data_IF_837176681137
#
_entry.id   IF_837176681137
#
_cell.length_a   1.000
_cell.length_b   1.000
_cell.length_c   1.000
_cell.angle_alpha   90.00
_cell.angle_beta   90.00
_cell.angle_gamma   90.00
#
_symmetry.space_group_name_H-M   'P 1'
#
loop_
_entity.id
_entity.type
_entity.pdbx_description
1 polymer ?
#
# COMPACT_ATOMS: atom_id res chain seq x y z
N UNK A 1 -8.32 6.75 -16.19
CA UNK A 1 -8.08 5.74 -16.99
C UNK A 1 -6.91 4.84 -16.37
N UNK A 2 -6.97 3.56 -15.90
CA UNK A 2 -6.12 2.37 -15.53
C UNK A 2 -4.84 2.40 -16.14
N UNK A 3 -3.69 2.63 -15.64
CA UNK A 3 -2.43 1.98 -15.78
C UNK A 3 -1.62 1.21 -15.58
N UNK A 4 -1.90 0.84 -14.12
CA UNK A 4 -1.14 -0.33 -13.34
C UNK A 4 -1.75 -2.01 -14.39
N UNK A 5 -1.24 -2.94 -13.37
CA UNK A 5 -1.52 -4.05 -13.90
C UNK A 5 -2.90 -4.79 -14.11
N UNK A 6 -2.95 -5.40 -15.40
CA UNK A 6 -4.50 -6.22 -15.96
C UNK A 6 -3.97 -7.23 -17.19
N UNK A 7 -4.86 -8.11 -17.26
CA UNK A 7 -4.05 -9.31 -18.16
C UNK A 7 -3.48 -8.42 -20.01
N UNK A 8 -2.49 -8.48 -19.99
CA UNK A 8 -1.85 -8.25 -21.22
C UNK A 8 -1.58 -6.44 -21.13
N UNK A 9 -1.13 -6.03 -20.32
CA UNK A 9 -0.42 -4.74 -19.84
C UNK A 9 0.42 -5.40 -19.34
N UNK A 10 1.42 -3.89 -19.33
CA UNK A 10 3.11 -4.03 -18.36
C UNK A 10 3.13 -2.76 -17.57
N UNK A 11 3.43 -3.46 -16.64
CA UNK A 11 3.94 -2.26 -15.61
C UNK A 11 5.46 -2.46 -15.01
N UNK A 12 6.19 -1.32 -14.85
CA UNK A 12 7.53 -1.41 -13.87
C UNK A 12 7.24 -2.35 -12.45
N UNK A 13 8.02 -3.16 -12.13
CA UNK A 13 8.27 -3.03 -10.40
C UNK A 13 9.32 -2.16 -9.99
N UNK A 14 8.88 -1.02 -8.91
CA UNK A 14 9.67 -0.18 -8.49
C UNK A 14 11.27 -0.40 -8.22
N UNK A 15 12.02 0.07 -9.01
CA UNK A 15 13.45 -0.32 -8.95
C UNK A 15 13.90 -1.59 -9.33
N UNK A 16 13.27 -2.70 -10.15
CA UNK A 16 13.60 -3.52 -10.47
C UNK A 16 13.15 -4.16 -11.89
N UNK A 17 12.41 -4.89 -12.38
CA UNK A 17 12.68 -5.09 -13.75
C UNK A 17 10.74 -4.75 -14.31
N UNK A 18 10.12 -4.60 -15.76
CA UNK A 18 8.99 -4.73 -16.14
C UNK A 18 8.61 -5.94 -16.24
N UNK A 19 7.44 -5.81 -16.04
CA UNK A 19 6.45 -7.39 -15.87
C UNK A 19 5.16 -7.40 -16.81
N UNK A 20 5.35 -8.37 -17.14
CA UNK A 20 3.52 -8.38 -18.03
C UNK A 20 2.66 -8.86 -17.63
N UNK A 21 1.40 -9.09 -17.19
CA UNK A 21 0.46 -9.77 -16.87
C UNK A 21 0.11 -11.07 -17.87
N UNK A 22 0.48 -12.20 -17.19
CA UNK A 22 -0.30 -13.08 -18.43
C UNK A 22 -1.66 -13.86 -17.74
N UNK A 23 -1.99 -13.81 -16.62
CA UNK A 23 -3.57 -14.07 -16.06
C UNK A 23 -3.52 -14.21 -14.79
N UNK A 24 -4.89 -14.40 -14.19
CA UNK A 24 -4.84 -14.61 -12.64
C UNK A 24 -5.57 -15.67 -12.42
N UNK A 25 -5.07 -16.55 -11.01
CA UNK A 25 -6.31 -17.81 -10.59
C UNK A 25 -7.39 -16.94 -9.64
N UNK A 26 -8.45 -17.23 -9.14
CA UNK A 26 -9.43 -17.45 -8.83
C UNK A 26 -9.85 -18.14 -8.14
N UNK A 27 -10.78 -18.43 -6.50
CA UNK A 27 -10.74 -19.12 -5.84
C UNK A 27 -12.74 -19.50 -6.34
N UNK A 28 -13.47 -20.00 -5.81
CA UNK A 28 -14.45 -20.39 -6.08
C UNK A 28 -15.51 -19.67 -6.15
N UNK A 29 -15.02 -18.13 -5.35
CA UNK A 29 -16.33 -16.87 -5.27
C UNK A 29 -15.65 -15.82 -5.86
N UNK A 30 -14.94 -16.28 -7.06
CA UNK A 30 -14.06 -15.45 -7.98
C UNK A 30 -13.33 -14.46 -7.46
N UNK A 31 -12.84 -14.36 -6.14
CA UNK A 31 -11.56 -13.53 -5.96
C UNK A 31 -10.44 -14.38 -6.22
N UNK A 32 -9.65 -13.24 -6.50
CA UNK A 32 -8.01 -13.35 -7.04
C UNK A 32 -7.38 -13.76 -6.07
N UNK A 33 -6.53 -15.28 -6.13
CA UNK A 33 -5.44 -15.44 -5.34
C UNK A 33 -4.43 -15.21 -5.70
N UNK A 34 -4.08 -15.27 -7.40
CA UNK A 34 -2.71 -15.49 -7.58
C UNK A 34 -2.54 -14.41 -8.63
N UNK A 35 -1.93 -13.70 -9.12
CA UNK A 35 -1.52 -13.11 -10.42
C UNK A 35 -0.28 -13.19 -11.06
N UNK A 36 -0.22 -13.90 -12.36
CA UNK A 36 0.51 -14.49 -13.13
C UNK A 36 1.37 -13.07 -14.14
N UNK A 37 2.75 -13.18 -14.00
CA UNK A 37 3.56 -12.61 -14.99
C UNK A 37 4.91 -12.90 -15.51
N UNK A 38 5.21 -12.35 -16.37
CA UNK A 38 6.72 -12.62 -17.02
C UNK A 38 7.36 -11.12 -16.57
N UNK A 39 8.75 -11.39 -16.96
CA UNK A 39 9.59 -10.18 -16.51
C UNK A 39 10.55 -10.62 -17.41
N UNK A 40 11.10 -9.13 -17.79
CA UNK A 40 11.97 -8.87 -19.47
C UNK A 40 13.17 -8.58 -18.62
N UNK A 41 14.12 -9.62 -18.64
CA UNK A 41 15.28 -10.09 -17.95
C UNK A 41 16.43 -8.32 -18.31
N UNK A 42 16.40 -8.14 -19.51
CA UNK A 42 17.24 -6.92 -20.12
C UNK A 42 16.49 -5.34 -19.42
N UNK A 43 15.63 -5.20 -18.80
CA UNK A 43 14.85 -3.90 -18.13
C UNK A 43 15.03 -4.22 -16.98
N UNK A 44 15.73 -4.40 -16.45
CA UNK A 44 16.60 -3.91 -14.76
C UNK A 44 17.02 -2.67 -14.99
N UNK A 45 16.56 -1.60 -14.24
CA UNK A 45 17.04 -0.39 -13.87
C UNK A 45 17.02 0.49 -15.05
N UNK A 46 16.38 0.39 -15.94
CA UNK A 46 16.56 1.18 -16.97
C UNK A 46 14.97 1.07 -17.91
N UNK A 47 14.97 2.00 -19.31
CA UNK A 47 13.85 1.73 -19.89
C UNK A 47 13.59 0.27 -21.01
N UNK A 48 12.86 -0.49 -21.17
CA UNK A 48 12.97 -1.21 -22.09
C UNK A 48 14.04 -1.33 -23.02
N UNK A 49 14.69 -2.57 -23.81
CA UNK A 49 15.32 -2.80 -25.07
C UNK A 49 15.07 -1.94 -26.16
N UNK A 50 13.57 -2.15 -26.37
CA UNK A 50 12.97 -1.79 -27.62
C UNK A 50 12.55 -0.54 -27.69
N UNK A 51 13.06 0.47 -26.29
CA UNK A 51 12.10 2.02 -26.48
C UNK A 51 10.77 1.96 -26.45
N UNK A 52 10.35 0.77 -25.66
CA UNK A 52 8.41 1.36 -25.29
C UNK A 52 8.54 1.88 -23.98
N UNK A 53 7.66 2.68 -23.55
CA UNK A 53 7.68 3.50 -22.91
C UNK A 53 6.51 2.62 -21.85
N UNK A 54 6.76 2.57 -20.98
CA UNK A 54 5.78 2.31 -19.39
C UNK A 54 5.31 2.82 -19.04
N UNK A 55 3.51 2.54 -18.60
CA UNK A 55 2.93 3.86 -18.45
C UNK A 55 2.40 3.83 -17.03
N UNK A 56 2.96 2.57 -15.63
CA UNK A 56 2.87 2.61 -14.62
C UNK A 56 4.44 2.12 -14.48
N UNK A 57 4.59 2.43 -12.87
CA UNK A 57 5.58 2.02 -11.82
C UNK A 57 4.88 1.74 -10.50
N UNK A 58 4.62 0.41 -9.88
CA UNK A 58 3.98 -0.30 -8.29
C UNK A 58 5.11 -0.57 -7.85
N UNK A 59 4.63 -0.57 -6.25
CA UNK A 59 5.82 -0.67 -5.50
C UNK A 59 5.28 -2.34 -5.10
N UNK A 60 6.35 -3.35 -4.70
CA UNK A 60 6.66 -4.50 -4.58
C UNK A 60 7.76 -4.95 -3.16
N UNK A 61 7.41 -6.02 -2.92
CA UNK A 61 7.97 -6.70 -2.11
C UNK A 61 8.35 -8.33 -1.85
N UNK A 62 9.52 -8.77 -2.00
CA UNK A 62 9.97 -10.34 -2.22
C UNK A 62 9.30 -11.11 -1.42
N UNK A 63 8.53 -11.77 -1.66
CA UNK A 63 7.77 -12.94 -0.56
C UNK A 63 8.87 -13.85 0.26
N UNK A 64 10.02 -14.26 -0.18
CA UNK A 64 11.03 -15.21 0.42
C UNK A 64 11.72 -14.36 1.48
N UNK A 65 11.70 -13.31 1.73
CA UNK A 65 12.29 -11.76 2.46
C UNK A 65 11.69 -11.14 3.23
N UNK A 66 10.32 -10.84 2.64
CA UNK A 66 8.87 -9.97 3.63
C UNK A 66 8.62 -10.40 4.89
N UNK A 67 8.52 -9.67 5.76
CA UNK A 67 8.59 -9.45 6.87
C UNK A 67 6.56 -9.34 7.60
N UNK A 68 6.15 -9.80 8.00
CA UNK A 68 4.81 -9.84 8.39
C UNK A 68 4.79 -8.70 9.53
N UNK A 69 3.92 -7.72 9.12
CA UNK A 69 3.63 -6.83 9.97
C UNK A 69 2.07 -6.37 10.20
N UNK A 70 2.00 -5.40 11.66
CA UNK A 70 0.54 -5.02 11.70
C UNK A 70 0.35 -3.14 11.32
N UNK A 71 -0.45 -3.47 10.45
CA UNK A 71 -0.52 -1.86 9.61
C UNK A 71 -1.72 -0.99 9.77
N UNK A 72 -1.77 -0.10 10.92
CA UNK A 72 -3.11 0.63 11.27
C UNK A 72 -3.22 2.08 10.52
N UNK A 73 -4.23 1.82 9.61
CA UNK A 73 -4.48 3.08 8.62
C UNK A 73 -5.80 4.02 9.06
N UNK A 74 -4.99 4.81 10.15
CA UNK A 74 -6.29 6.40 10.40
C UNK A 74 -6.22 7.04 9.53
N UNK A 75 -7.44 7.17 9.78
CA UNK A 75 -8.37 8.46 8.96
C UNK A 75 -9.03 9.45 10.19
N UNK A 76 -9.95 10.40 9.15
CA UNK A 76 -10.48 11.37 10.36
C UNK A 76 -11.54 10.66 11.41
N UNK A 77 -10.91 10.93 12.90
CA UNK A 77 -11.74 10.94 13.85
C UNK A 77 -13.27 11.02 13.71
N UNK A 78 -13.80 12.12 12.60
CA UNK A 78 -15.09 12.30 12.62
C UNK A 78 -15.84 12.54 11.62
N UNK A 79 -16.93 12.25 10.83
CA UNK A 79 -17.21 12.42 9.73
C UNK A 79 -17.57 13.79 9.33
N UNK A 80 -17.77 14.61 10.44
CA UNK A 80 -18.38 16.27 10.51
C UNK A 80 -16.73 16.97 10.98
N UNK A 81 -16.67 18.19 10.61
CA UNK A 81 -15.98 19.71 10.43
C UNK A 81 -16.11 20.11 12.04
N UNK A 82 -17.09 20.32 12.69
CA UNK A 82 -17.55 20.73 13.77
C UNK A 82 -18.52 19.83 14.84
N UNK A 83 -17.75 18.84 15.19
CA UNK A 83 -18.74 18.23 15.77
C UNK A 83 -19.09 17.88 17.42
N UNK A 84 -18.83 19.28 17.75
CA UNK A 84 -19.01 19.93 19.19
C UNK A 84 -19.74 20.95 19.56
N UNK A 85 -20.63 21.43 18.38
CA UNK A 85 -21.81 22.74 18.14
C UNK A 85 -22.66 22.21 19.08
N UNK A 86 -23.37 22.97 19.89
CA UNK A 86 -24.02 23.31 21.01
C UNK A 86 -25.53 22.56 19.85
N UNK A 87 -25.63 21.94 20.71
CA UNK A 87 -27.16 21.21 20.29
C UNK A 87 -26.91 19.44 19.40
N UNK A 88 -26.02 18.75 19.29
CA UNK A 88 -25.32 17.20 18.65
C UNK A 88 -24.51 16.64 19.79
N UNK A 89 -24.95 15.73 19.84
CA UNK A 89 -23.88 14.45 20.71
C UNK A 89 -22.56 14.14 19.85
N UNK A 90 -21.87 14.68 19.90
CA UNK A 90 -20.71 14.84 19.28
C UNK A 90 -19.96 12.85 18.64
N UNK A 91 -20.21 11.94 19.70
CA UNK A 91 -20.22 10.61 19.58
C UNK A 91 -20.85 10.28 18.44
N UNK A 92 -22.12 10.76 18.19
CA UNK A 92 -22.87 10.05 16.82
C UNK A 92 -21.85 10.52 15.68
N UNK A 93 -21.07 11.33 15.41
CA UNK A 93 -20.24 11.64 14.52
C UNK A 93 -19.33 10.92 14.50
N UNK A 94 -18.87 10.37 15.21
CA UNK A 94 -17.43 9.38 14.97
C UNK A 94 -17.48 8.52 13.89
N UNK A 95 -16.46 8.68 13.02
CA UNK A 95 -16.29 7.98 11.85
C UNK A 95 -15.87 5.97 12.00
N UNK A 96 -16.60 5.01 11.77
CA UNK A 96 -16.58 4.12 12.02
C UNK A 96 -14.95 3.73 11.14
N UNK A 97 -14.83 4.17 10.10
CA UNK A 97 -13.34 4.01 9.45
C UNK A 97 -12.27 5.27 9.72
N UNK A 98 -12.39 5.88 11.29
CA UNK A 98 -10.95 6.33 11.44
C UNK A 98 -10.23 5.36 11.51
N UNK A 99 -10.26 3.65 11.92
CA UNK A 99 -9.26 3.20 11.98
C UNK A 99 -9.44 1.82 10.86
N UNK A 100 -8.64 1.50 10.15
CA UNK A 100 -8.36 -0.03 10.01
C UNK A 100 -7.23 -0.43 10.03
N UNK A 101 -7.44 -1.57 10.65
CA UNK A 101 -6.34 -2.52 11.14
C UNK A 101 -6.10 -3.65 9.91
N UNK A 102 -5.01 -3.75 9.22
CA UNK A 102 -4.19 -4.42 8.25
C UNK A 102 -3.37 -5.61 8.80
N UNK A 103 -3.94 -7.06 9.31
CA UNK A 103 -3.35 -7.75 10.19
C UNK A 103 -1.92 -8.71 8.38
N UNK A 104 -1.23 -9.02 8.45
CA UNK A 104 -0.53 -9.36 7.89
C UNK A 104 0.15 -9.09 6.29
N UNK A 105 0.19 -7.55 6.80
CA UNK A 105 0.79 -6.80 5.73
C UNK A 105 2.17 -7.36 5.54
N UNK A 106 2.86 -7.24 4.09
CA UNK A 106 3.99 -7.56 3.79
C UNK A 106 5.01 -6.50 3.53
N UNK A 107 5.69 -6.26 4.46
CA UNK A 107 6.47 -5.23 4.77
C UNK A 107 8.40 -5.50 4.03
N UNK A 108 9.16 -4.74 3.70
CA UNK A 108 10.37 -5.05 3.20
C UNK A 108 11.58 -5.43 4.42
N UNK A 109 12.24 -6.33 4.00
CA UNK A 109 13.20 -7.01 4.96
C UNK A 109 14.12 -6.12 5.99
N UNK A 110 14.32 -5.00 4.85
CA UNK A 110 15.04 -3.95 5.71
C UNK A 110 14.55 -3.13 7.15
N UNK A 111 13.12 -3.56 7.42
CA UNK A 111 12.46 -2.66 8.04
C UNK A 111 12.87 -3.83 9.42
N UNK A 112 13.20 -4.90 9.25
CA UNK A 112 13.60 -6.26 10.51
C UNK A 112 14.06 -5.07 12.11
N UNK A 113 14.78 -4.23 11.50
CA UNK A 113 15.61 -3.60 12.52
C UNK A 113 15.23 -2.30 12.79
N UNK A 114 14.09 -1.63 12.45
CA UNK A 114 13.22 -0.29 12.67
C UNK A 114 13.27 -0.76 14.15
N UNK A 115 12.95 0.48 14.79
CA UNK A 115 13.11 1.16 16.47
C UNK A 115 11.74 1.80 16.27
N UNK A 116 11.13 1.38 17.80
CA UNK A 116 10.28 2.61 17.97
C UNK A 116 10.16 3.98 17.39
N UNK A 117 9.10 4.50 17.08
CA UNK A 117 8.96 5.65 16.08
C UNK A 117 9.96 6.53 15.38
N UNK A 118 10.66 5.70 14.53
CA UNK A 118 10.79 5.34 13.63
C UNK A 118 10.03 5.88 12.42
N UNK A 119 10.24 6.28 11.08
CA UNK A 119 9.34 7.35 10.19
C UNK A 119 9.41 6.64 8.99
N UNK A 120 8.86 6.37 8.25
CA UNK A 120 9.27 5.45 6.54
C UNK A 120 8.23 6.32 5.79
N UNK A 121 8.57 6.09 4.58
CA UNK A 121 7.60 6.42 3.49
C UNK A 121 7.45 5.19 2.91
N UNK A 122 5.88 4.89 3.02
CA UNK A 122 5.76 3.22 2.44
C UNK A 122 5.30 4.18 0.80
N UNK A 123 5.84 3.63 -0.49
CA UNK A 123 6.14 4.16 -1.27
C UNK A 123 4.71 3.93 -1.97
N UNK A 124 4.28 5.28 -2.53
CA UNK A 124 2.34 5.18 -3.42
C UNK A 124 1.42 5.37 -2.11
N UNK A 125 1.67 4.77 -0.67
CA UNK A 125 0.82 4.76 0.24
C UNK A 125 0.94 5.94 1.65
N UNK A 126 1.56 6.22 1.84
CA UNK A 126 1.67 7.23 3.12
C UNK A 126 3.06 7.52 3.61
N UNK A 127 3.10 8.22 4.79
CA UNK A 127 3.86 8.30 5.92
C UNK A 127 3.44 7.87 7.04
N UNK A 128 4.24 6.30 7.25
CA UNK A 128 4.19 5.69 8.53
C UNK A 128 5.47 6.10 9.94
N UNK A 129 4.98 5.50 10.68
CA UNK A 129 5.83 5.45 11.86
C UNK A 129 5.50 3.89 12.67
N UNK A 130 6.71 3.71 12.75
CA UNK A 130 6.70 2.40 14.23
C UNK A 130 5.98 2.91 15.52
N UNK A 131 4.75 2.14 15.77
CA UNK A 131 4.32 2.26 16.58
C UNK A 131 5.07 2.09 17.94
N UNK A 132 5.37 3.17 19.11
CA UNK A 132 5.99 3.16 20.53
C UNK A 132 5.59 2.52 21.57
N UNK A 133 4.45 1.51 21.53
CA UNK A 133 3.61 0.93 22.34
C UNK A 133 3.72 -0.57 22.12
N UNK A 134 3.02 -0.78 20.95
CA UNK A 134 3.15 -2.16 20.70
C UNK A 134 3.81 -2.47 19.83
N UNK A 135 4.96 -1.84 19.25
CA UNK A 135 5.83 -2.81 18.37
C UNK A 135 6.95 -2.94 18.97
N UNK A 136 7.72 -4.43 18.83
CA UNK A 136 8.65 -5.09 19.67
C UNK A 136 9.50 -5.90 18.96
N UNK A 137 10.84 -6.50 19.33
CA UNK A 137 11.71 -6.78 18.02
C UNK A 137 10.88 -8.86 18.00
N UNK A 138 10.86 -8.79 16.71
CA UNK A 138 9.59 -9.90 15.73
C UNK A 138 8.16 -9.36 15.80
N UNK A 139 8.02 -7.80 16.14
CA UNK A 139 6.46 -7.97 15.80
C UNK A 139 6.23 -6.31 15.31
N UNK A 140 6.31 -6.33 14.03
CA UNK A 140 6.18 -4.99 13.49
C UNK A 140 4.61 -4.23 13.56
N UNK A 141 4.70 -3.37 13.84
CA UNK A 141 3.33 -2.53 13.91
C UNK A 141 3.99 -1.20 13.24
N UNK A 142 2.73 -0.61 12.50
CA UNK A 142 2.82 0.78 11.99
C UNK A 142 1.70 1.67 11.82
N UNK A 143 1.98 2.78 12.18
CA UNK A 143 0.59 3.83 12.04
C UNK A 143 0.81 4.43 10.78
N UNK A 144 0.04 4.58 10.38
CA UNK A 144 -0.29 5.80 8.93
C UNK A 144 -0.11 7.34 9.26
N UNK A 145 0.68 8.22 9.27
CA UNK A 145 0.54 9.17 9.66
C UNK A 145 -0.21 10.31 9.15
N UNK A 146 0.34 9.74 7.63
CA UNK A 146 -0.66 10.81 6.71
C UNK A 146 -0.36 10.11 5.15
N UNK A 147 -1.73 9.76 4.44
CA UNK A 147 -1.40 9.84 2.94
C UNK A 147 -0.96 10.67 2.20
N UNK A 148 -0.32 9.74 1.18
CA UNK A 148 0.16 10.58 0.17
C UNK A 148 -1.30 11.50 -0.52
N UNK A 149 -0.96 12.97 -0.67
CA UNK A 149 -1.81 13.15 -1.54
C UNK A 149 -2.62 12.58 -2.96
N UNK A 150 -3.74 12.20 -2.67
CA UNK A 150 -4.31 11.68 -3.99
C UNK A 150 -4.44 13.05 -4.97
N UNK A 151 -3.75 12.57 -5.98
CA UNK A 151 -4.51 13.59 -7.38
C UNK A 151 -6.26 13.11 -7.80
N UNK A 152 -6.28 12.19 -7.78
CA UNK A 152 -7.87 11.98 -8.19
C UNK A 152 -8.21 12.93 -7.14
N UNK A 153 -9.33 13.36 -8.32
CA UNK A 153 -10.49 14.19 -7.84
C UNK A 153 -11.59 12.88 -8.32
N UNK A 154 -12.67 12.36 -7.55
CA UNK A 154 -13.72 12.19 -8.03
C UNK A 154 -14.52 12.84 -8.82
N UNK A 155 -15.17 12.68 -9.68
CA UNK A 155 -16.09 13.53 -11.14
C UNK A 155 -17.25 13.71 -9.86
N UNK A 156 -17.49 14.97 -9.61
CA UNK A 156 -18.66 15.86 -9.40
C UNK A 156 -19.79 15.48 -10.51
#
# INVERSE_FOLDING_TARGET
>A
KYFRLFPGNEVRLKSAYVIKCTGCDKDENGNVTAVHAEYEESSRGGNPADGRRIKATIHWVDTKTALDATVRLYDRLFTVEAPDLADCNYLDYINPDSLKVVEGAKVEASLADAKPADRFQFLRLGYFCMDTKDSKPGKLVFNRSVSLKDSYKPQS
#
